data_IF_519108494752
#
_entry.id   IF_519108494752
#
_cell.length_a   1.000
_cell.length_b   1.000
_cell.length_c   1.000
_cell.angle_alpha   90.00
_cell.angle_beta   90.00
_cell.angle_gamma   90.00
#
_symmetry.space_group_name_H-M   'P 1'
#
loop_
_entity.id
_entity.type
_entity.pdbx_description
1 polymer ?
#
# COMPACT_ATOMS: atom_id res chain seq x y z
N UNK A 1 -18.46 24.21 17.05
CA UNK A 1 -16.85 24.71 17.85
C UNK A 1 -16.07 25.29 16.59
N UNK A 2 -15.55 26.75 17.26
CA UNK A 2 -14.66 26.88 16.19
C UNK A 2 -13.14 26.62 16.10
N UNK A 3 -12.42 25.53 15.60
CA UNK A 3 -11.56 26.12 15.02
C UNK A 3 -11.47 26.20 13.72
N UNK A 4 -11.38 27.22 13.12
CA UNK A 4 -11.87 27.77 11.85
C UNK A 4 -10.88 27.05 10.84
N UNK A 5 -10.06 26.71 10.95
CA UNK A 5 -9.27 25.83 10.00
C UNK A 5 -7.62 25.75 10.95
N UNK A 6 -7.43 24.31 10.25
CA UNK A 6 -5.58 23.89 10.80
C UNK A 6 -4.68 25.64 10.10
N UNK A 7 -3.91 25.62 11.21
CA UNK A 7 -2.81 26.28 10.53
C UNK A 7 -2.24 25.95 9.20
N UNK A 8 -2.48 26.68 8.22
CA UNK A 8 -1.64 26.98 6.34
C UNK A 8 -0.38 26.74 6.73
N UNK A 9 0.33 25.57 6.48
CA UNK A 9 1.98 24.77 6.77
C UNK A 9 2.41 25.82 5.94
N UNK A 10 2.21 26.52 4.65
CA UNK A 10 2.63 27.02 3.78
C UNK A 10 4.20 26.53 3.00
N UNK A 11 5.42 27.19 3.58
CA UNK A 11 6.07 27.09 2.89
C UNK A 11 6.94 25.73 3.91
N UNK A 12 6.68 25.47 5.15
CA UNK A 12 7.27 24.72 5.61
C UNK A 12 6.69 23.03 5.45
N UNK A 13 5.64 23.20 4.52
CA UNK A 13 4.87 22.08 4.14
C UNK A 13 5.96 21.05 2.92
N UNK A 14 6.53 21.51 2.25
CA UNK A 14 7.61 20.88 1.53
C UNK A 14 8.59 20.22 2.40
N UNK A 15 9.77 21.09 3.39
CA UNK A 15 10.06 20.50 4.18
C UNK A 15 9.87 19.43 5.28
N UNK A 16 8.77 19.82 5.94
CA UNK A 16 8.42 18.37 6.77
C UNK A 16 7.64 17.41 5.96
N UNK A 17 7.28 17.05 4.10
CA UNK A 17 7.05 16.20 3.52
C UNK A 17 8.75 15.36 3.14
N UNK A 18 9.61 16.03 2.70
CA UNK A 18 11.09 15.62 2.38
C UNK A 18 11.43 14.85 3.68
N UNK A 19 11.81 15.23 4.64
CA UNK A 19 11.96 14.75 5.94
C UNK A 19 11.14 13.83 6.72
N UNK A 20 9.56 13.88 6.35
CA UNK A 20 8.58 12.64 6.12
C UNK A 20 9.08 11.34 5.39
N UNK A 21 9.31 11.42 3.83
CA UNK A 21 9.71 10.96 3.01
C UNK A 21 11.02 9.76 3.46
N UNK A 22 12.07 10.21 4.39
CA UNK A 22 12.98 9.71 4.49
C UNK A 22 13.03 8.46 5.37
N UNK A 23 11.62 8.78 6.49
CA UNK A 23 11.58 7.50 7.12
C UNK A 23 10.21 7.04 7.12
N UNK A 24 9.66 7.05 5.80
CA UNK A 24 8.93 5.88 4.79
C UNK A 24 9.70 5.03 4.27
N UNK A 25 8.82 3.45 3.75
CA UNK A 25 9.64 2.67 3.39
C UNK A 25 8.89 2.39 2.14
N UNK A 26 9.11 2.55 1.03
CA UNK A 26 8.33 2.26 -0.50
C UNK A 26 8.94 0.56 -0.62
N UNK A 27 7.97 -0.28 -1.32
CA UNK A 27 8.10 -1.12 -2.03
C UNK A 27 9.26 -1.13 -3.38
N UNK A 28 10.40 -1.88 -3.40
CA UNK A 28 11.54 -1.90 -4.04
C UNK A 28 10.72 -1.75 -5.84
N UNK A 29 11.43 -0.93 -6.64
CA UNK A 29 10.98 -1.14 -7.82
C UNK A 29 10.79 -2.28 -8.78
N UNK A 30 11.85 -2.94 -8.26
CA UNK A 30 12.12 -4.49 -9.16
C UNK A 30 11.01 -5.50 -8.49
N UNK A 31 10.97 -5.46 -7.70
CA UNK A 31 9.73 -5.95 -6.72
C UNK A 31 8.11 -5.90 -6.97
N UNK A 32 7.73 -4.10 -7.28
CA UNK A 32 6.89 -3.65 -8.32
C UNK A 32 6.83 -4.44 -9.50
N UNK A 33 7.49 -4.59 -10.16
CA UNK A 33 7.59 -4.76 -11.87
C UNK A 33 7.14 -6.41 -11.57
N UNK A 34 7.74 -7.18 -10.70
CA UNK A 34 6.81 -8.97 -10.39
C UNK A 34 5.30 -9.27 -10.75
N UNK A 35 4.71 -7.62 -10.21
CA UNK A 35 3.21 -7.95 -10.29
C UNK A 35 2.08 -6.77 -11.46
N UNK A 36 1.60 -7.50 -12.28
CA UNK A 36 1.02 -6.71 -13.47
C UNK A 36 -0.20 -5.99 -12.79
N UNK A 37 -0.19 -6.21 -11.11
CA UNK A 37 -1.54 -5.39 -10.42
C UNK A 37 -1.59 -5.34 -9.44
N UNK A 38 -2.78 -5.61 -8.78
CA UNK A 38 -2.63 -5.64 -6.99
C UNK A 38 -2.62 -7.25 -7.03
N UNK A 39 -1.62 -7.08 -5.81
CA UNK A 39 -1.47 -8.30 -5.57
C UNK A 39 -2.15 -9.48 -4.84
N UNK A 40 -3.26 -8.82 -4.12
CA UNK A 40 -4.57 -9.74 -3.77
C UNK A 40 -5.74 -9.24 -4.22
N UNK A 41 -6.61 -10.06 -5.01
CA UNK A 41 -8.60 -10.13 -5.19
C UNK A 41 -8.93 -9.10 -4.09
N UNK A 42 -8.27 -8.18 -3.57
CA UNK A 42 -9.34 -7.46 -2.48
C UNK A 42 -9.46 -6.33 -2.23
N UNK A 43 -10.71 -6.27 -1.38
CA UNK A 43 -11.31 -4.42 -1.30
C UNK A 43 -11.00 -4.26 -0.15
N UNK A 44 -11.26 -2.72 0.59
CA UNK A 44 -11.17 -2.51 2.03
C UNK A 44 -13.38 -2.30 2.38
N UNK A 45 -13.52 -3.70 3.48
CA UNK A 45 -14.67 -3.22 4.01
C UNK A 45 -15.23 -4.08 5.28
N UNK A 46 -14.91 -2.71 6.20
CA UNK A 46 -14.73 -3.24 7.19
C UNK A 46 -16.19 -3.83 8.20
N UNK A 47 -16.86 -3.67 7.74
CA UNK A 47 -18.53 -4.18 8.04
C UNK A 47 -18.57 -5.55 7.29
N UNK A 48 -18.04 -5.65 6.03
CA UNK A 48 -18.34 -7.11 5.45
C UNK A 48 -17.05 -8.21 5.47
N UNK A 49 -16.30 -7.38 6.39
CA UNK A 49 -15.16 -8.37 6.18
C UNK A 49 -15.17 -9.82 6.37
N UNK A 50 -13.97 -10.49 5.89
CA UNK A 50 -14.33 -11.62 5.67
C UNK A 50 -15.41 -12.80 5.01
N UNK A 51 -15.40 -11.75 3.98
CA UNK A 51 -16.93 -12.69 3.18
C UNK A 51 -16.13 -12.20 1.58
N UNK A 52 -17.03 -13.30 0.65
CA UNK A 52 -16.23 -12.90 -0.89
C UNK A 52 -17.77 -12.06 -1.47
N UNK A 53 -17.04 -11.25 -2.50
CA UNK A 53 -18.03 -11.02 -3.48
C UNK A 53 -18.02 -12.28 -4.88
N UNK A 54 -18.66 -12.52 -5.03
CA UNK A 54 -18.65 -13.78 -5.92
C UNK A 54 -18.63 -13.49 -7.46
N UNK A 55 -19.93 -12.35 -7.82
CA UNK A 55 -19.51 -11.60 -8.60
C UNK A 55 -18.14 -10.70 -9.29
N UNK A 56 -17.99 -10.19 -8.07
CA UNK A 56 -17.01 -9.96 -8.60
C UNK A 56 -15.22 -10.60 -8.22
N UNK A 57 -14.78 -11.51 -7.89
CA UNK A 57 -14.46 -12.76 -7.43
C UNK A 57 -13.07 -12.01 -6.72
N UNK A 58 -13.69 -11.04 -5.83
CA UNK A 58 -12.55 -10.43 -4.64
C UNK A 58 -12.83 -10.88 -3.13
N UNK A 59 -12.17 -10.38 -2.45
CA UNK A 59 -12.55 -10.62 -0.72
C UNK A 59 -12.89 -9.42 -0.38
N UNK A 60 -13.78 -9.22 0.76
CA UNK A 60 -13.47 -8.04 1.79
C UNK A 60 -12.83 -7.92 2.53
N UNK A 61 -12.04 -7.67 2.88
CA UNK A 61 -10.94 -7.17 4.07
C UNK A 61 -10.64 -6.03 4.94
N UNK A 62 -10.23 -5.72 5.81
CA UNK A 62 -9.89 -5.09 6.80
C UNK A 62 -8.45 -4.47 7.31
N UNK A 63 -7.81 -4.20 5.94
CA UNK A 63 -6.74 -3.78 5.97
C UNK A 63 -5.14 -5.03 6.19
N UNK A 64 -5.54 -6.47 6.35
CA UNK A 64 -4.93 -6.91 6.34
C UNK A 64 -4.17 -7.56 5.72
N UNK A 65 -4.43 -7.62 3.93
CA UNK A 65 -4.12 -7.88 2.72
C UNK A 65 -3.42 -7.02 2.40
N UNK A 66 -3.69 -5.44 2.46
CA UNK A 66 -2.94 -4.61 2.21
C UNK A 66 -1.16 -4.60 2.85
N UNK A 67 -1.16 -4.92 3.85
CA UNK A 67 -0.25 -5.46 4.75
C UNK A 67 0.23 -6.60 4.47
N UNK A 68 -0.34 -7.81 4.02
CA UNK A 68 0.40 -8.98 3.40
C UNK A 68 1.32 -8.52 2.38
N UNK A 69 0.79 -7.78 1.20
CA UNK A 69 1.35 -7.16 0.20
C UNK A 69 2.20 -6.64 0.22
N UNK A 70 2.55 -5.47 0.89
CA UNK A 70 3.76 -5.11 1.11
C UNK A 70 4.55 -5.68 2.06
N UNK A 71 4.64 -7.16 2.88
CA UNK A 71 5.23 -7.07 3.66
C UNK A 71 6.03 -8.71 2.86
N UNK A 72 4.93 -9.81 2.15
CA UNK A 72 5.36 -10.82 1.77
C UNK A 72 5.93 -10.26 0.29
N UNK A 73 5.80 -9.84 -0.35
CA UNK A 73 6.25 -9.35 -1.70
C UNK A 73 7.69 -8.82 -1.38
N UNK A 74 8.41 -9.07 -0.28
CA UNK A 74 9.66 -8.58 0.05
C UNK A 74 10.01 -9.82 1.21
N UNK A 75 9.36 -10.75 1.07
CA UNK A 75 9.85 -12.00 1.56
C UNK A 75 10.17 -12.24 3.31
N UNK A 76 9.15 -10.91 3.83
CA UNK A 76 8.80 -11.06 5.11
C UNK A 76 7.17 -12.02 5.59
N UNK A 77 7.99 -12.83 6.72
CA UNK A 77 6.85 -13.92 6.97
C UNK A 77 5.49 -13.37 7.78
N UNK A 78 5.77 -11.68 8.37
CA UNK A 78 4.92 -11.32 8.84
C UNK A 78 4.02 -11.19 8.90
N UNK A 79 2.69 -11.55 9.61
CA UNK A 79 1.22 -11.24 9.89
C UNK A 79 0.90 -10.35 11.00
N UNK A 80 1.42 -10.03 11.36
CA UNK A 80 1.40 -9.09 12.80
C UNK A 80 1.35 -7.60 11.88
N UNK A 81 0.62 -6.28 12.98
CA UNK A 81 1.19 -4.93 12.64
C UNK A 81 2.41 -4.54 13.59
N UNK A 82 3.61 -4.27 12.59
CA UNK A 82 4.67 -3.48 13.31
C UNK A 82 3.98 -2.78 14.33
N UNK A 83 4.23 -2.70 15.36
CA UNK A 83 4.13 -1.55 16.68
C UNK A 83 4.93 -0.52 16.27
N UNK A 84 4.08 0.77 16.36
CA UNK A 84 4.29 2.86 15.58
C UNK A 84 5.07 2.87 14.46
N UNK A 85 4.25 1.79 13.38
CA UNK A 85 4.42 2.06 11.99
C UNK A 85 2.71 1.40 11.23
N UNK A 86 2.90 2.38 10.32
CA UNK A 86 1.67 1.86 9.55
C UNK A 86 1.44 1.83 8.11
N UNK A 87 0.66 0.65 7.37
CA UNK A 87 0.53 0.95 6.26
C UNK A 87 -0.60 1.73 5.18
N UNK A 88 0.19 2.55 5.02
CA UNK A 88 -0.66 3.94 4.24
C UNK A 88 -0.94 3.43 2.47
N UNK A 89 -2.00 3.83 2.22
CA UNK A 89 -2.49 3.65 0.50
C UNK A 89 -1.92 5.13 -0.14
N UNK A 90 -1.11 5.57 -1.07
CA UNK A 90 -0.70 6.69 -1.74
C UNK A 90 -1.95 7.33 -1.98
N UNK A 91 -2.84 6.52 -2.60
CA UNK A 91 -4.54 6.69 -3.09
C UNK A 91 -5.43 6.56 -2.61
N UNK A 92 -6.38 7.32 -1.99
CA UNK A 92 -7.24 6.76 -1.52
C UNK A 92 -8.61 6.38 -1.93
N UNK A 93 -8.55 4.63 -2.69
CA UNK A 93 -9.24 4.05 -3.18
C UNK A 93 -9.42 2.55 -2.19
N UNK A 94 -9.76 2.61 -1.37
CA UNK A 94 -9.83 1.53 -0.69
C UNK A 94 -11.26 0.40 -1.25
N UNK A 95 -12.26 0.97 -2.02
CA UNK A 95 -13.05 0.34 -3.13
C UNK A 95 -12.63 -0.44 -4.37
N UNK A 96 -11.60 0.02 -4.92
CA UNK A 96 -10.79 -0.67 -5.91
C UNK A 96 -9.60 -1.78 -5.76
N UNK A 97 -10.36 -2.77 -6.09
CA UNK A 97 -9.81 -4.18 -6.66
C UNK A 97 -8.21 -3.70 -7.17
N UNK A 98 -7.61 -3.09 -8.21
CA UNK A 98 -7.20 -2.96 -8.94
C UNK A 98 -5.67 -2.12 -7.97
N UNK A 99 -6.42 -1.10 -7.21
CA UNK A 99 -4.88 -0.30 -6.07
C UNK A 99 -5.13 -1.20 -4.91
N UNK A 100 -6.64 -1.51 -4.12
CA UNK A 100 -6.38 -2.27 -3.13
C UNK A 100 -4.97 -2.77 -2.20
N UNK A 101 -4.65 -3.66 -2.73
CA UNK A 101 -3.36 -4.27 -2.01
C UNK A 101 -2.06 -3.78 -3.34
N UNK A 102 -2.19 -2.89 -4.56
CA UNK A 102 -0.93 -2.58 -4.99
C UNK A 102 0.01 -2.12 -4.61
N UNK A 103 1.53 -2.78 -4.59
CA UNK A 103 2.50 -2.53 -4.20
C UNK A 103 2.75 -0.68 -4.47
N UNK A 104 2.53 -0.05 -5.93
CA UNK A 104 2.71 1.20 -5.98
C UNK A 104 1.76 2.07 -5.38
N UNK A 105 0.96 1.36 -4.73
CA UNK A 105 -0.17 2.46 -3.91
C UNK A 105 0.47 2.06 -2.49
N UNK A 106 1.11 1.51 -2.16
CA UNK A 106 1.97 1.39 -0.46
C UNK A 106 2.67 2.00 0.12
N UNK A 107 2.38 2.03 1.21
CA UNK A 107 3.92 2.83 1.77
C UNK A 107 4.08 2.34 3.14
N UNK A 108 4.92 1.81 3.66
CA UNK A 108 5.36 1.58 5.32
C UNK A 108 5.46 3.03 6.19
N UNK A 109 5.11 3.18 6.71
CA UNK A 109 5.26 4.98 7.39
C UNK A 109 5.20 4.84 9.39
N UNK A 110 6.11 5.51 9.48
CA UNK A 110 5.54 5.69 11.20
C UNK A 110 4.39 6.06 11.61
N UNK A 111 4.02 5.31 12.46
CA UNK A 111 2.73 5.94 13.11
C UNK A 111 2.22 7.40 13.17
N UNK A 112 3.44 8.46 13.95
CA UNK A 112 3.39 9.46 14.16
C UNK A 112 3.82 10.38 12.98
N UNK A 113 3.41 9.92 11.82
CA UNK A 113 4.08 10.75 10.22
C UNK A 113 2.39 10.58 9.61
N UNK A 114 1.63 9.82 9.87
CA UNK A 114 0.79 8.93 9.24
C UNK A 114 -0.42 10.39 8.96
N UNK A 115 -0.38 11.28 9.43
CA UNK A 115 -1.19 12.32 9.55
C UNK A 115 -0.90 13.63 8.49
N UNK A 116 0.72 13.14 7.82
CA UNK A 116 1.40 13.92 6.55
C UNK A 116 0.60 13.58 5.25
N UNK A 117 0.47 12.07 5.21
CA UNK A 117 0.12 11.32 4.02
C UNK A 117 -1.36 11.76 3.81
N UNK A 118 -2.23 11.52 5.42
CA UNK A 118 -3.76 11.91 4.71
C UNK A 118 -3.82 12.68 4.68
N UNK A 119 -5.52 12.88 3.75
CA UNK A 119 -6.39 14.08 2.72
C UNK A 119 -5.21 14.80 2.07
N UNK A 120 -5.07 15.94 2.79
CA UNK A 120 -4.56 17.27 2.29
C UNK A 120 -2.58 17.55 2.66
N UNK A 121 -2.59 16.60 3.68
CA UNK A 121 -1.38 16.52 4.38
C UNK A 121 -0.21 16.38 3.27
N UNK A 122 0.91 17.36 3.49
CA UNK A 122 1.94 17.65 2.15
C UNK A 122 2.73 16.39 1.55
N UNK A 123 2.86 15.37 2.55
CA UNK A 123 3.49 14.29 1.73
C UNK A 123 2.86 13.41 0.53
N UNK A 124 1.28 13.44 0.64
CA UNK A 124 0.63 12.70 0.09
C UNK A 124 1.12 13.33 -1.61
N UNK A 125 1.27 14.18 -2.05
CA UNK A 125 1.59 14.49 -3.77
C UNK A 125 3.23 13.75 -3.83
N UNK A 126 3.76 13.58 -2.98
CA UNK A 126 5.56 13.48 -2.86
C UNK A 126 5.24 11.96 -2.98
N UNK A 127 4.06 11.14 -2.54
CA UNK A 127 4.50 9.66 -2.62
C UNK A 127 3.21 9.58 -4.10
N UNK A 128 2.58 9.94 -4.39
CA UNK A 128 1.88 10.25 -6.08
C UNK A 128 2.73 10.07 -6.85
N UNK A 129 3.23 11.40 -6.83
CA UNK A 129 4.42 11.55 -7.76
C UNK A 129 5.96 10.51 -7.96
N UNK A 130 6.02 10.31 -6.50
CA UNK A 130 7.44 9.19 -6.47
C UNK A 130 6.56 7.90 -7.56
N UNK A 131 5.15 7.81 -7.22
CA UNK A 131 4.30 6.23 -7.68
C UNK A 131 4.82 6.11 -8.91
N UNK A 132 4.52 7.09 -10.14
CA UNK A 132 3.75 7.42 -11.31
C UNK A 132 5.82 7.68 -11.80
N UNK A 133 6.63 8.29 -11.08
CA UNK A 133 8.30 8.78 -11.78
C UNK A 133 8.89 7.35 -11.48
N UNK A 134 8.60 6.48 -10.69
CA UNK A 134 9.00 5.40 -10.31
C UNK A 134 8.68 4.33 -10.83
N UNK A 135 7.19 3.93 -10.62
CA UNK A 135 6.58 2.73 -11.14
C UNK A 135 6.36 2.60 -12.45
N UNK A 136 5.99 4.08 -12.91
CA UNK A 136 4.99 3.94 -13.57
C UNK A 136 3.54 3.84 -13.54
N UNK A 137 3.21 4.27 -12.07
CA UNK A 137 2.00 3.86 -11.81
C UNK A 137 1.13 5.20 -11.54
N UNK A 138 -0.22 5.33 -11.85
CA UNK A 138 -1.29 6.62 -11.10
C UNK A 138 -2.73 5.53 -10.83
N UNK A 139 -3.63 5.87 -10.13
CA UNK A 139 -4.95 5.32 -10.26
C UNK A 139 -5.83 6.19 -11.94
N UNK A 140 -6.26 5.20 -11.69
CA UNK A 140 -6.69 4.67 -13.10
C UNK A 140 -8.09 6.50 -13.26
N UNK A 141 -8.16 7.35 -14.32
CA UNK A 141 -9.00 8.47 -14.12
C UNK A 141 -8.55 9.50 -13.14
N UNK A 142 -7.07 9.69 -12.41
CA UNK A 142 -6.65 10.54 -12.27
C UNK A 142 -5.98 11.71 -12.81
N UNK A 143 -5.92 13.31 -12.43
CA UNK A 143 -4.88 13.32 -13.22
C UNK A 143 -3.42 13.45 -13.25
N UNK A 144 -2.43 13.10 -13.92
CA UNK A 144 -1.22 12.84 -13.27
C UNK A 144 -0.31 13.85 -13.06
N UNK A 145 0.20 13.28 -11.62
CA UNK A 145 0.51 14.02 -10.40
C UNK A 145 1.11 15.32 -10.94
N UNK A 146 1.37 16.12 -10.45
CA UNK A 146 2.87 17.82 -10.43
C UNK A 146 3.75 17.13 -9.91
N UNK A 147 4.99 17.33 -10.20
CA UNK A 147 6.05 17.34 -9.36
C UNK A 147 6.29 18.46 -8.31
N UNK A 148 6.64 17.78 -7.20
CA UNK A 148 6.59 18.56 -5.80
C UNK A 148 7.59 19.52 -5.55
N UNK A 149 7.37 20.70 -5.21
CA UNK A 149 8.67 21.61 -4.57
C UNK A 149 10.17 20.50 -4.20
N UNK A 150 11.22 20.82 -4.16
CA UNK A 150 12.39 19.79 -3.80
C UNK A 150 12.24 18.22 -3.76
N UNK A 151 11.14 17.85 -4.78
CA UNK A 151 11.04 16.60 -4.99
C UNK A 151 12.36 15.45 -5.12
N UNK A 152 13.32 16.40 -6.00
CA UNK A 152 14.66 15.69 -6.38
C UNK A 152 15.48 16.02 -4.99
N UNK A 153 15.45 16.64 -3.81
CA UNK A 153 16.06 16.76 -2.62
C UNK A 153 15.41 15.97 -1.76
N UNK A 154 14.59 14.94 -1.96
CA UNK A 154 14.12 13.74 -0.75
C UNK A 154 14.66 12.37 -1.03
N UNK A 155 15.32 11.68 -0.24
CA UNK A 155 15.71 10.50 -0.19
C UNK A 155 15.28 9.33 0.07
N UNK A 156 14.60 8.84 -0.67
CA UNK A 156 13.78 7.60 -0.95
C UNK A 156 14.15 6.26 -0.53
N UNK A 157 13.49 5.53 0.69
CA UNK A 157 13.94 4.38 1.30
C UNK A 157 12.56 3.39 1.13
N UNK A 158 13.38 2.40 0.28
CA UNK A 158 12.82 0.84 -0.01
C UNK A 158 13.06 -0.08 0.67
N UNK A 159 12.32 -0.94 0.82
CA UNK A 159 12.32 -2.17 1.24
C UNK A 159 13.34 -3.01 0.53
N UNK A 160 14.16 -4.02 1.07
CA UNK A 160 15.32 -4.59 0.32
C UNK A 160 14.88 -5.50 -0.86
N UNK A 161 14.88 -6.10 -2.42
CA UNK A 161 15.00 -6.57 -3.50
C UNK A 161 14.70 -7.56 -2.47
N UNK A 162 13.55 -8.39 -3.19
CA UNK A 162 13.67 -9.82 -3.11
C UNK A 162 13.16 -10.09 -4.59
N UNK A 163 13.63 -11.17 -5.13
CA UNK A 163 13.57 -11.95 -6.49
C UNK A 163 11.72 -12.91 -6.79
N UNK A 164 12.17 -13.63 -5.33
CA UNK A 164 10.70 -14.99 -5.73
C UNK A 164 9.55 -14.76 -5.09
N UNK A 165 9.23 -13.26 -5.28
CA UNK A 165 7.83 -12.43 -4.43
C UNK A 165 6.69 -12.88 -4.62
N UNK A 166 6.29 -13.62 -5.99
CA UNK A 166 5.45 -14.45 -6.69
C UNK A 166 4.79 -16.36 -5.41
N UNK A 167 6.42 -16.54 -5.94
CA UNK A 167 6.47 -17.66 -5.48
C UNK A 167 6.22 -17.66 -3.77
N UNK A 168 7.12 -17.00 -3.20
CA UNK A 168 6.65 -16.77 -1.83
C UNK A 168 5.33 -16.58 -0.99
N UNK A 169 4.50 -15.93 -1.96
CA UNK A 169 3.30 -15.41 -1.58
C UNK A 169 2.36 -16.72 -1.67
N UNK A 170 2.68 -17.20 -2.83
CA UNK A 170 1.97 -18.43 -3.15
C UNK A 170 2.18 -19.98 -2.23
N UNK A 171 3.42 -19.74 -2.17
CA UNK A 171 3.85 -20.66 -0.28
C UNK A 171 3.59 -20.49 0.48
N UNK A 172 3.39 -18.58 1.02
CA UNK A 172 2.39 -18.50 2.34
C UNK A 172 1.12 -18.98 2.27
N UNK A 173 0.50 -18.82 1.33
CA UNK A 173 -0.99 -18.66 1.14
C UNK A 173 -1.45 -20.96 1.44
N UNK A 174 0.09 -21.48 0.70
CA UNK A 174 -0.29 -22.95 1.01
C UNK A 174 -0.17 -23.32 2.67
N UNK A 175 1.01 -22.39 2.97
CA UNK A 175 1.22 -22.97 4.57
C UNK A 175 0.31 -22.62 5.68
N UNK A 176 -0.20 -21.65 5.53
CA UNK A 176 -1.31 -20.57 6.40
C UNK A 176 -2.73 -21.78 6.73
N UNK A 177 -3.35 -21.83 7.59
CA UNK A 177 -4.20 -22.35 7.28
C UNK A 177 -5.52 -21.30 8.26
N UNK A 178 -5.43 -20.42 7.59
CA UNK A 178 -6.66 -19.41 8.70
C UNK A 178 -7.90 -18.97 7.55
N UNK A 179 -8.87 -18.36 7.73
CA UNK A 179 -10.01 -18.41 7.10
C UNK A 179 -9.37 -17.50 6.16
N UNK A 180 -8.69 -16.24 6.28
CA UNK A 180 -8.42 -15.08 5.24
C UNK A 180 -7.91 -15.98 3.70
N UNK A 181 -7.01 -17.15 4.15
CA UNK A 181 -5.99 -17.69 3.16
C UNK A 181 -6.93 -18.69 2.37
N UNK A 182 -8.13 -19.50 3.17
CA UNK A 182 -9.11 -20.36 2.64
C UNK A 182 -9.96 -19.53 1.58
N UNK A 183 -9.99 -17.97 1.86
CA UNK A 183 -11.19 -17.18 0.79
C UNK A 183 -9.98 -17.01 0.00
N UNK A 184 -8.73 -16.45 -0.20
CA UNK A 184 -7.99 -16.23 -1.14
C UNK A 184 -7.28 -16.98 -2.17
N UNK A 185 -7.06 -18.40 -1.49
CA UNK A 185 -6.73 -19.37 -2.42
C UNK A 185 -7.48 -19.74 -3.59
N UNK A 186 -8.85 -19.70 -3.48
CA UNK A 186 -9.28 -20.19 -4.81
C UNK A 186 -9.55 -19.10 -6.05
N UNK A 187 -9.70 -17.58 -5.12
CA UNK A 187 -9.53 -16.32 -6.11
C UNK A 187 -8.39 -16.29 -6.55
N UNK A 188 -7.13 -16.61 -6.14
CA UNK A 188 -5.59 -16.61 -6.37
C UNK A 188 -5.53 -18.20 -7.54
N UNK A 189 -6.49 -19.21 -7.86
CA UNK A 189 -6.45 -20.32 -8.24
C UNK A 189 -4.95 -21.19 -7.67
N UNK A 190 -5.37 -21.09 -6.24
CA UNK A 190 -4.36 -22.24 -5.59
C UNK A 190 -4.99 -23.50 -4.77
N UNK A 191 -4.59 -24.63 -5.49
CA UNK A 191 -5.45 -25.35 -4.96
C UNK A 191 -5.33 -25.54 -3.11
N UNK A 192 -6.11 -26.22 -2.32
CA UNK A 192 -5.75 -25.94 -0.94
C UNK A 192 -5.69 -27.43 -0.72
N UNK A 193 -4.25 -27.05 0.10
CA UNK A 193 -3.71 -28.26 0.53
C UNK A 193 -4.15 -29.56 0.81
N UNK A 194 -4.21 -30.68 0.42
CA UNK A 194 -4.91 -32.38 0.41
C UNK A 194 -4.79 -32.25 2.48
#
# INVERSE_FOLDING_TARGET
MPFSSPPDLKDDGPELAVLAAKYCRLPHPNVVRQFDGAVFPTIRDQKHRMTLDTDKKLMRDDNVTAKWALFWSHGYTQTYHPKGWTVAHVWAAPKDPDAYSNLANLCLMPECLGSLSDKMGPLGPYLKYHALSVYGWSLASTEAPAKPKNFDDVTWTYFKEFDESVNFIHSRLKALDNQRVRLLRPLMGIADAE
#
